data_IF_958850936987
#
_entry.id   IF_958850936987
#
_cell.length_a   1.000
_cell.length_b   1.000
_cell.length_c   1.000
_cell.angle_alpha   90.00
_cell.angle_beta   90.00
_cell.angle_gamma   90.00
#
_symmetry.space_group_name_H-M   'P 1'
#
loop_
_entity.id
_entity.type
_entity.pdbx_description
1 polymer ?
#
# COMPACT_ATOMS: atom_id res chain seq x y z
N UNK A 1 23.66 12.77 -34.77
CA UNK A 1 24.06 12.71 -33.48
C UNK A 1 23.06 13.50 -32.57
N UNK A 2 22.20 12.36 -31.92
CA UNK A 2 21.83 13.02 -30.02
C UNK A 2 22.54 12.84 -29.26
N UNK A 3 22.72 14.16 -28.69
CA UNK A 3 23.56 14.35 -27.30
C UNK A 3 22.41 14.48 -26.05
N UNK A 4 22.58 13.08 -25.63
CA UNK A 4 21.80 13.74 -24.42
C UNK A 4 22.79 14.11 -23.63
N UNK A 5 21.91 14.91 -22.85
CA UNK A 5 22.81 15.83 -21.74
C UNK A 5 23.12 15.23 -20.12
N UNK A 6 23.87 15.77 -19.83
CA UNK A 6 24.40 15.07 -18.02
C UNK A 6 23.12 15.83 -17.16
N UNK A 7 22.88 14.49 -16.43
CA UNK A 7 21.90 15.05 -15.46
C UNK A 7 22.52 15.86 -13.79
N UNK A 8 22.11 16.71 -13.72
CA UNK A 8 22.41 17.55 -12.94
C UNK A 8 20.93 17.54 -12.02
N UNK A 9 20.98 17.67 -10.50
CA UNK A 9 20.05 17.48 -9.61
C UNK A 9 18.50 18.40 -9.89
N UNK A 10 17.51 17.44 -8.98
CA UNK A 10 16.52 18.22 -8.57
C UNK A 10 15.67 18.95 -9.09
N UNK A 11 14.90 18.28 -10.42
CA UNK A 11 13.49 18.72 -11.02
C UNK A 11 13.03 17.86 -11.99
N UNK A 12 12.57 16.24 -11.66
CA UNK A 12 11.93 15.08 -12.96
C UNK A 12 11.32 14.33 -12.48
N UNK A 13 10.31 14.57 -11.38
CA UNK A 13 9.19 13.39 -11.41
C UNK A 13 8.39 13.33 -12.45
N UNK A 14 9.11 11.92 -13.53
CA UNK A 14 8.89 11.78 -14.41
C UNK A 14 7.46 10.98 -14.62
N UNK A 15 5.90 10.77 -14.80
CA UNK A 15 5.31 10.04 -14.40
C UNK A 15 4.70 9.74 -16.25
N UNK A 16 4.31 8.42 -16.41
CA UNK A 16 3.60 8.01 -17.75
C UNK A 16 3.29 6.78 -17.47
N UNK A 17 1.68 6.70 -17.70
CA UNK A 17 0.86 5.63 -17.61
C UNK A 17 0.66 5.00 -15.83
N UNK A 18 1.07 4.15 -15.45
CA UNK A 18 1.17 3.42 -14.17
C UNK A 18 2.38 3.93 -13.57
N UNK A 19 3.69 3.95 -14.06
CA UNK A 19 5.04 4.46 -13.41
C UNK A 19 5.37 5.93 -13.38
N UNK A 20 6.29 6.09 -12.18
CA UNK A 20 6.78 7.25 -11.48
C UNK A 20 7.78 6.84 -11.82
N UNK A 21 8.95 7.72 -12.17
CA UNK A 21 10.44 7.84 -11.42
C UNK A 21 10.14 9.45 -10.70
N UNK A 22 10.79 9.28 -9.45
CA UNK A 22 11.10 10.14 -8.79
C UNK A 22 12.66 10.70 -9.22
N UNK A 23 13.37 9.89 -9.02
CA UNK A 23 14.83 10.30 -9.42
C UNK A 23 15.67 8.85 -10.32
N UNK A 24 17.02 9.12 -10.04
CA UNK A 24 17.74 8.55 -10.99
C UNK A 24 17.82 7.15 -10.43
N UNK A 25 17.59 6.69 -9.40
CA UNK A 25 17.80 5.30 -8.77
C UNK A 25 16.12 4.81 -8.00
N UNK A 26 15.25 5.48 -8.18
CA UNK A 26 14.23 4.67 -7.71
C UNK A 26 12.80 4.95 -8.51
N UNK A 27 12.35 4.11 -8.74
CA UNK A 27 11.33 4.25 -9.78
C UNK A 27 9.73 3.35 -8.90
N UNK A 28 8.98 3.79 -9.19
CA UNK A 28 7.23 2.77 -8.87
C UNK A 28 6.63 2.67 -10.25
N UNK A 29 6.05 1.83 -9.75
CA UNK A 29 4.48 1.24 -10.80
C UNK A 29 3.56 0.67 -10.13
N UNK A 30 2.32 1.16 -10.43
CA UNK A 30 0.99 0.49 -9.74
C UNK A 30 0.77 -0.63 -10.28
N UNK A 31 0.98 -1.92 -9.89
CA UNK A 31 1.13 -3.04 -10.39
C UNK A 31 -0.21 -2.99 -11.25
N UNK A 32 -0.31 -4.01 -12.48
CA UNK A 32 -2.16 -4.25 -13.10
C UNK A 32 -1.78 -5.58 -13.28
N UNK A 33 -2.88 -5.89 -14.30
CA UNK A 33 -3.41 -6.99 -14.58
C UNK A 33 -2.38 -7.65 -15.11
N UNK A 34 -1.67 -7.33 -15.78
CA UNK A 34 -0.53 -7.80 -16.77
C UNK A 34 0.60 -8.58 -15.72
N UNK A 35 0.81 -7.30 -15.11
CA UNK A 35 2.35 -7.78 -13.75
C UNK A 35 1.73 -9.15 -13.06
N UNK A 36 0.38 -9.71 -12.99
CA UNK A 36 -0.38 -10.41 -11.89
C UNK A 36 -0.90 -11.50 -12.91
N UNK A 37 -0.61 -11.37 -14.68
CA UNK A 37 -1.35 -12.90 -15.11
C UNK A 37 -0.61 -13.07 -16.32
N UNK A 38 0.35 -12.02 -16.83
CA UNK A 38 1.34 -11.61 -18.21
C UNK A 38 2.90 -11.25 -17.59
N UNK A 39 3.62 -12.05 -16.10
CA UNK A 39 5.02 -12.29 -15.97
C UNK A 39 5.47 -10.78 -15.95
N UNK A 40 5.09 -9.74 -16.39
CA UNK A 40 6.06 -8.48 -16.62
C UNK A 40 4.94 -7.32 -16.78
N UNK A 41 5.03 -6.14 -17.28
CA UNK A 41 5.31 -4.97 -17.25
C UNK A 41 5.64 -4.05 -18.63
N UNK A 42 4.92 -3.26 -19.00
CA UNK A 42 5.04 -2.31 -19.84
C UNK A 42 6.00 -1.07 -19.40
N UNK A 43 7.02 -0.86 -20.16
CA UNK A 43 8.02 0.38 -19.63
C UNK A 43 7.44 1.24 -20.87
N UNK A 44 6.96 2.50 -20.59
CA UNK A 44 6.76 3.15 -21.55
C UNK A 44 8.00 3.90 -22.09
N UNK A 45 8.07 4.57 -23.50
CA UNK A 45 9.42 5.45 -23.53
C UNK A 45 9.41 6.08 -22.82
N UNK A 46 9.08 7.16 -22.22
CA UNK A 46 9.92 8.07 -21.19
C UNK A 46 10.20 7.62 -19.73
N UNK A 47 9.56 6.29 -19.62
CA UNK A 47 10.72 5.46 -18.35
C UNK A 47 11.59 4.52 -18.72
N UNK A 48 12.08 4.19 -19.51
CA UNK A 48 13.04 3.77 -20.62
C UNK A 48 14.90 3.95 -20.04
N UNK A 49 14.33 4.99 -20.00
CA UNK A 49 15.73 5.72 -19.62
C UNK A 49 16.16 5.31 -17.65
N UNK A 50 15.21 4.89 -17.33
CA UNK A 50 15.48 4.02 -15.95
C UNK A 50 16.14 2.65 -16.34
N UNK A 51 15.63 1.61 -16.95
CA UNK A 51 15.69 0.47 -17.08
C UNK A 51 17.15 0.39 -18.35
N UNK A 52 17.27 1.32 -19.01
CA UNK A 52 18.35 1.10 -20.42
C UNK A 52 19.29 1.96 -20.07
N UNK A 53 20.61 2.03 -20.77
CA UNK A 53 21.23 2.42 -20.19
C UNK A 53 22.03 3.47 -21.87
N UNK A 54 22.18 2.06 -23.31
CA UNK A 54 22.10 2.13 -24.29
C UNK A 54 21.18 1.89 -25.33
N UNK A 55 21.25 1.87 -26.49
CA UNK A 55 19.91 1.85 -27.71
C UNK A 55 19.68 0.21 -27.73
N UNK A 56 18.86 -0.17 -27.52
CA UNK A 56 18.39 -1.85 -27.74
C UNK A 56 18.04 -1.74 -29.38
N UNK A 57 18.32 -2.97 -29.61
CA UNK A 57 17.65 -3.50 -31.27
C UNK A 57 16.36 -4.12 -30.79
N UNK A 58 15.84 -4.07 -32.04
CA UNK A 58 14.20 -4.84 -31.99
C UNK A 58 14.79 -6.40 -31.73
N UNK A 59 13.96 -6.55 -31.00
CA UNK A 59 14.30 -8.52 -30.47
C UNK A 59 15.31 -8.69 -29.14
N UNK A 60 15.77 -7.30 -29.06
CA UNK A 60 16.76 -7.67 -28.40
C UNK A 60 16.34 -7.71 -26.83
N UNK A 61 17.06 -8.69 -25.84
CA UNK A 61 16.91 -8.73 -24.66
C UNK A 61 18.27 -8.70 -23.54
N UNK A 62 17.93 -7.99 -22.72
CA UNK A 62 18.82 -7.27 -21.35
C UNK A 62 18.55 -8.19 -20.15
N UNK A 63 19.03 -9.14 -19.49
CA UNK A 63 19.46 -9.76 -18.33
C UNK A 63 19.29 -8.40 -17.13
N UNK A 64 18.57 -8.86 -16.14
CA UNK A 64 18.31 -8.01 -15.17
C UNK A 64 18.20 -8.98 -13.74
N UNK A 65 18.58 -8.13 -12.93
CA UNK A 65 17.93 -9.63 -11.76
C UNK A 65 16.90 -8.37 -10.16
N UNK A 66 15.74 -8.68 -9.89
CA UNK A 66 15.31 -8.47 -8.96
C UNK A 66 15.58 -8.86 -7.10
N UNK A 67 15.99 -7.57 -6.61
CA UNK A 67 16.76 -8.57 -5.24
C UNK A 67 14.94 -7.98 -4.22
N UNK A 68 14.25 -9.08 -3.62
CA UNK A 68 13.63 -9.26 -2.97
C UNK A 68 13.66 -9.70 -1.45
N UNK A 69 13.84 -9.36 -0.55
CA UNK A 69 13.50 -10.05 1.13
C UNK A 69 14.94 -10.24 0.89
N UNK A 70 15.65 -10.57 0.32
CA UNK A 70 17.02 -10.99 0.52
C UNK A 70 17.39 -11.84 -0.73
N UNK A 71 16.30 -12.42 -1.47
CA UNK A 71 16.76 -13.45 -2.64
C UNK A 71 16.27 -12.60 -3.83
N UNK A 72 17.24 -13.17 -4.56
CA UNK A 72 17.14 -12.88 -5.91
C UNK A 72 16.38 -13.12 -7.03
N UNK A 73 16.09 -12.57 -7.75
CA UNK A 73 14.99 -13.37 -8.91
C UNK A 73 15.00 -12.61 -10.72
N UNK A 74 15.67 -13.51 -11.22
CA UNK A 74 15.93 -13.61 -12.67
C UNK A 74 14.73 -12.84 -13.58
N UNK A 75 15.09 -12.04 -14.26
CA UNK A 75 14.03 -11.22 -15.34
C UNK A 75 15.32 -10.46 -16.15
N UNK A 76 14.30 -9.86 -17.05
CA UNK A 76 14.38 -9.35 -18.28
C UNK A 76 13.73 -8.18 -19.01
N UNK A 77 14.60 -7.30 -19.62
CA UNK A 77 14.30 -6.03 -20.20
C UNK A 77 13.93 -6.51 -22.30
N UNK A 78 12.99 -6.71 -22.42
CA UNK A 78 12.61 -7.06 -24.05
C UNK A 78 12.14 -5.78 -24.45
N UNK A 79 12.57 -5.47 -26.00
CA UNK A 79 12.54 -4.32 -27.30
C UNK A 79 11.57 -5.58 -28.07
N UNK A 80 10.22 -5.17 -28.26
CA UNK A 80 9.83 -6.48 -29.03
C UNK A 80 10.26 -6.22 -30.52
N UNK A 81 10.52 -6.98 -31.18
CA UNK A 81 10.50 -6.77 -32.60
C UNK A 81 9.67 -6.31 -33.44
N UNK A 82 8.50 -6.69 -33.65
CA UNK A 82 7.62 -6.11 -33.97
C UNK A 82 7.17 -4.36 -34.10
N UNK A 83 6.43 -4.21 -35.06
CA UNK A 83 6.35 -2.82 -35.91
C UNK A 83 6.01 -1.86 -34.65
N UNK A 84 5.57 -1.78 -33.44
CA UNK A 84 5.21 -1.20 -32.18
C UNK A 84 6.62 -0.91 -31.25
N UNK A 85 7.72 -1.76 -31.49
CA UNK A 85 8.37 -1.50 -30.69
C UNK A 85 8.64 -1.50 -29.04
N UNK A 86 7.34 -2.12 -28.84
CA UNK A 86 6.96 -2.06 -27.31
C UNK A 86 8.28 -2.01 -26.28
N UNK A 87 8.39 -1.93 -24.87
CA UNK A 87 9.68 -2.45 -24.27
C UNK A 87 9.01 -2.73 -22.87
N UNK A 88 9.44 -4.22 -22.47
CA UNK A 88 8.54 -4.91 -21.47
C UNK A 88 9.81 -4.90 -20.45
N UNK A 89 9.21 -5.20 -19.22
CA UNK A 89 9.78 -5.72 -18.25
C UNK A 89 9.30 -7.31 -17.67
N UNK A 90 10.19 -8.41 -18.00
CA UNK A 90 9.73 -9.65 -17.69
C UNK A 90 10.19 -10.26 -16.65
N UNK A 91 9.27 -10.73 -15.54
CA UNK A 91 10.33 -11.61 -14.49
C UNK A 91 9.48 -13.36 -14.31
N UNK A 92 10.68 -14.33 -13.78
CA UNK A 92 10.39 -15.40 -14.19
C UNK A 92 9.40 -15.83 -13.25
N UNK A 93 9.12 -17.14 -13.33
CA UNK A 93 7.54 -17.91 -12.60
C UNK A 93 7.66 -17.54 -11.21
N UNK A 94 8.89 -18.04 -10.67
CA UNK A 94 9.34 -17.57 -9.16
C UNK A 94 9.00 -16.00 -8.71
N UNK A 95 9.00 -15.02 -9.38
CA UNK A 95 9.07 -13.92 -9.18
C UNK A 95 7.39 -13.84 -9.32
N UNK A 96 6.80 -14.13 -9.81
CA UNK A 96 5.15 -14.55 -9.99
C UNK A 96 4.54 -14.67 -9.09
N UNK A 97 5.39 -16.06 -8.53
CA UNK A 97 4.54 -16.68 -7.55
C UNK A 97 4.70 -15.87 -5.98
N UNK A 98 6.20 -15.54 -5.80
CA UNK A 98 6.41 -13.84 -4.97
C UNK A 98 4.99 -13.01 -4.43
N UNK A 99 4.68 -12.43 -5.80
CA UNK A 99 3.19 -11.17 -6.41
C UNK A 99 2.45 -11.90 -6.11
N UNK A 100 2.07 -12.98 -6.63
CA UNK A 100 0.74 -13.83 -6.24
C UNK A 100 0.59 -14.32 -5.03
N UNK A 101 1.57 -14.41 -4.07
CA UNK A 101 1.26 -14.71 -2.54
C UNK A 101 1.40 -13.57 -1.70
N UNK A 102 1.54 -13.19 -2.17
CA UNK A 102 1.60 -11.52 -1.22
C UNK A 102 0.77 -11.06 -1.37
N UNK A 103 -0.24 -11.14 -2.72
CA UNK A 103 -1.14 -10.18 -2.87
C UNK A 103 -2.28 -11.24 -3.57
N UNK A 104 -2.83 -12.23 -3.01
CA UNK A 104 -3.89 -13.40 -3.89
C UNK A 104 -5.06 -12.85 -4.03
N UNK A 105 -5.56 -11.69 -3.12
CA UNK A 105 -7.03 -10.97 -3.63
C UNK A 105 -7.16 -10.09 -5.08
N UNK A 106 -5.74 -9.34 -5.06
CA UNK A 106 -5.94 -8.83 -6.89
C UNK A 106 -5.35 -9.84 -7.50
N UNK A 107 -4.94 -10.77 -7.40
CA UNK A 107 -4.57 -12.49 -8.59
C UNK A 107 -6.09 -12.80 -8.77
N UNK A 108 -6.67 -12.77 -7.90
CA UNK A 108 -8.20 -13.47 -7.83
C UNK A 108 -8.73 -12.11 -9.16
N UNK A 109 -9.09 -11.35 -8.15
CA UNK A 109 -9.54 -9.84 -8.94
C UNK A 109 -9.54 -10.04 -10.67
N UNK A 110 -8.41 -9.94 -10.76
CA UNK A 110 -7.52 -9.73 -12.20
C UNK A 110 -7.59 -11.57 -12.78
N UNK A 111 -8.00 -12.44 -12.76
CA UNK A 111 -8.55 -14.04 -13.36
C UNK A 111 -9.52 -13.03 -13.48
N UNK A 112 -10.81 -12.91 -12.75
CA UNK A 112 -11.98 -12.38 -13.27
C UNK A 112 -12.34 -11.23 -13.81
N UNK A 113 -11.23 -10.86 -14.11
CA UNK A 113 -11.49 -9.52 -14.82
C UNK A 113 -11.99 -8.71 -14.74
N UNK A 114 -12.29 -8.52 -13.44
CA UNK A 114 -12.40 -7.79 -12.21
C UNK A 114 -11.22 -6.77 -12.07
N UNK A 115 -11.31 -5.60 -11.56
CA UNK A 115 -10.42 -4.23 -11.07
C UNK A 115 -10.30 -4.06 -9.83
N UNK A 116 -9.36 -4.62 -8.92
CA UNK A 116 -9.57 -4.39 -7.66
C UNK A 116 -9.26 -2.80 -7.14
N UNK A 117 -10.10 -2.26 -6.01
CA UNK A 117 -10.31 -1.28 -5.61
C UNK A 117 -8.92 -0.58 -5.40
N UNK A 118 -8.10 -1.05 -4.31
CA UNK A 118 -6.80 -1.02 -3.92
C UNK A 118 -5.72 -1.23 -4.96
N UNK A 119 -4.79 -0.17 -4.93
CA UNK A 119 -3.43 -0.33 -5.83
C UNK A 119 -2.27 -0.73 -5.04
N UNK A 120 -1.36 -1.84 -5.83
CA UNK A 120 -0.67 -2.40 -5.31
C UNK A 120 0.55 -1.83 -6.20
N UNK A 121 2.08 -0.84 -5.42
CA UNK A 121 3.00 0.21 -6.06
C UNK A 121 4.11 -1.40 -5.99
N UNK A 122 4.87 -1.41 -6.66
CA UNK A 122 6.30 -2.02 -7.08
C UNK A 122 6.86 -0.84 -7.10
N UNK A 123 8.25 -0.69 -5.96
CA UNK A 123 9.41 -0.01 -5.96
C UNK A 123 10.47 -0.71 -6.28
N UNK A 124 11.39 0.03 -7.00
CA UNK A 124 12.46 -0.35 -7.84
C UNK A 124 13.78 1.09 -7.33
N UNK A 125 14.21 0.48 -6.76
CA UNK A 125 15.90 0.79 -6.05
C UNK A 125 16.65 0.42 -7.04
N UNK A 126 17.28 1.04 -8.14
CA UNK A 126 18.60 0.67 -8.53
C UNK A 126 20.10 0.51 -7.36
N UNK A 127 20.39 -0.82 -7.89
CA UNK A 127 21.58 -1.46 -7.29
C UNK A 127 22.86 -1.30 -7.66
N UNK A 128 22.72 -1.70 -9.03
CA UNK A 128 23.88 -2.09 -10.27
C UNK A 128 23.32 -1.32 -11.19
N UNK A 129 24.09 -0.26 -11.70
CA UNK A 129 23.84 0.43 -13.12
C UNK A 129 22.35 -0.22 -13.47
N UNK A 130 22.38 -0.75 -14.45
CA UNK A 130 21.00 -1.23 -15.38
C UNK A 130 20.74 -2.61 -15.01
N UNK A 131 21.69 -3.40 -14.46
CA UNK A 131 21.67 -5.13 -14.14
C UNK A 131 20.56 -5.58 -12.84
N UNK A 132 20.53 -4.79 -11.36
CA UNK A 132 20.32 -5.42 -10.14
C UNK A 132 18.77 -4.03 -9.58
N UNK A 133 18.31 -4.40 -9.08
CA UNK A 133 17.02 -3.45 -8.68
C UNK A 133 16.72 -4.67 -7.48
N UNK A 134 17.14 -3.49 -6.36
CA UNK A 134 16.26 -4.07 -4.92
C UNK A 134 14.72 -3.11 -5.21
N UNK A 135 13.79 -4.55 -4.84
CA UNK A 135 12.39 -4.11 -5.33
C UNK A 135 11.75 -4.66 -3.53
N UNK A 136 10.80 -3.48 -3.66
CA UNK A 136 9.94 -3.44 -2.61
C UNK A 136 8.24 -3.21 -2.84
N UNK A 137 7.25 -3.44 -2.47
CA UNK A 137 5.79 -3.36 -2.41
C UNK A 137 5.81 -2.20 -1.54
N UNK A 138 4.75 -1.18 -2.15
CA UNK A 138 4.24 -0.52 -1.42
C UNK A 138 2.84 -0.20 -1.79
N UNK A 139 1.90 0.82 -0.60
CA UNK A 139 0.49 0.83 -0.88
C UNK A 139 -0.22 -0.80 -0.15
N UNK A 140 -0.84 -0.55 0.79
CA UNK A 140 -1.54 -1.17 1.70
C UNK A 140 -1.07 -2.57 1.85
N UNK A 141 0.45 -2.50 3.46
CA UNK A 141 0.68 -3.74 4.07
C UNK A 141 -0.04 -4.90 3.32
N UNK A 142 0.77 -6.29 3.32
CA UNK A 142 0.85 -7.36 2.79
C UNK A 142 -0.36 -8.00 3.17
N UNK A 143 -1.01 -8.70 2.68
CA UNK A 143 -2.27 -9.51 2.98
C UNK A 143 -2.41 -10.37 4.09
N UNK A 144 -1.37 -11.12 4.78
CA UNK A 144 -0.89 -11.60 5.68
C UNK A 144 -1.28 -10.65 7.30
N UNK A 145 -0.63 -9.93 6.86
CA UNK A 145 -1.10 -9.00 7.94
C UNK A 145 -2.16 -8.39 8.07
N UNK A 146 -3.16 -8.06 7.45
CA UNK A 146 -4.16 -7.20 6.58
C UNK A 146 -5.05 -8.35 6.76
N UNK A 147 -4.59 -9.77 6.86
CA UNK A 147 -6.34 -10.87 7.79
C UNK A 147 -6.43 -10.53 8.86
N UNK A 148 -5.06 -10.33 9.78
CA UNK A 148 -4.70 -10.28 11.18
C UNK A 148 -5.96 -8.67 11.41
N UNK A 149 -5.86 -7.96 10.47
CA UNK A 149 -6.36 -6.41 10.75
C UNK A 149 -7.97 -6.83 10.31
N UNK A 150 -8.40 -7.24 9.24
CA UNK A 150 -9.65 -7.20 8.29
C UNK A 150 -10.16 -8.28 9.86
N UNK A 151 -9.41 -9.23 10.24
CA UNK A 151 -10.28 -10.22 11.27
C UNK A 151 -10.93 -9.38 12.61
N UNK A 152 -10.18 -8.03 12.98
CA UNK A 152 -10.46 -7.58 14.30
C UNK A 152 -11.46 -6.11 13.37
N UNK A 153 -11.66 -5.95 12.38
CA UNK A 153 -12.00 -5.20 11.43
C UNK A 153 -13.75 -5.52 10.91
N UNK A 154 -13.61 -6.67 10.59
CA UNK A 154 -15.16 -7.35 10.49
C UNK A 154 -16.25 -7.88 11.79
N UNK A 155 -15.28 -7.56 12.43
CA UNK A 155 -16.20 -7.95 13.76
C UNK A 155 -16.86 -6.86 14.51
N UNK A 156 -16.24 -5.24 13.58
CA UNK A 156 -17.22 -4.59 13.90
C UNK A 156 -18.79 -4.00 13.65
N UNK A 157 -18.79 -4.93 12.16
CA UNK A 157 -20.39 -4.45 12.07
C UNK A 157 -21.48 -5.67 11.77
N UNK A 158 -21.40 -7.07 12.49
CA UNK A 158 -22.60 -8.03 12.11
C UNK A 158 -22.87 -8.89 13.43
N UNK A 159 -22.18 -8.55 14.54
CA UNK A 159 -22.30 -9.42 16.08
C UNK A 159 -21.97 -11.13 15.68
N UNK A 160 -22.03 -11.80 16.46
CA UNK A 160 -21.23 -12.90 16.46
C UNK A 160 -21.91 -13.80 15.86
N UNK A 161 -21.40 -14.64 14.73
CA UNK A 161 -22.24 -15.47 13.85
C UNK A 161 -21.47 -16.94 14.11
N UNK A 162 -22.02 -18.11 14.37
CA UNK A 162 -21.43 -19.31 13.94
C UNK A 162 -21.56 -19.79 12.68
N UNK A 163 -20.43 -20.13 12.98
CA UNK A 163 -19.49 -21.13 11.41
C UNK A 163 -20.65 -21.76 10.57
N UNK A 164 -20.13 -21.92 9.27
CA UNK A 164 -21.01 -22.92 7.91
C UNK A 164 -21.80 -22.20 7.22
N UNK A 165 -22.34 -21.61 6.78
CA UNK A 165 -23.18 -20.97 6.13
C UNK A 165 -22.61 -19.93 4.92
N UNK A 166 -22.94 -20.15 3.59
CA UNK A 166 -22.68 -19.31 2.41
C UNK A 166 -23.67 -18.19 2.28
N UNK A 167 -23.09 -17.26 2.35
CA UNK A 167 -23.74 -15.68 1.99
C UNK A 167 -22.95 -14.94 0.96
N UNK A 168 -23.86 -14.33 -0.05
CA UNK A 168 -23.24 -13.54 -0.89
C UNK A 168 -23.13 -12.47 -0.42
N UNK A 169 -22.61 -11.03 -0.57
CA UNK A 169 -21.99 -9.59 0.27
C UNK A 169 -22.05 -8.66 -0.66
N UNK A 170 -23.43 -7.78 -0.50
CA UNK A 170 -23.17 -6.81 -1.23
C UNK A 170 -23.04 -5.90 -0.06
N UNK A 171 -21.90 -5.19 0.40
CA UNK A 171 -21.30 -4.23 0.87
C UNK A 171 -21.04 -2.82 0.35
N UNK A 172 -21.93 -1.49 0.39
CA UNK A 172 -21.94 -0.43 0.55
C UNK A 172 -20.39 0.19 1.61
N UNK A 173 -19.87 0.88 0.25
CA UNK A 173 -18.35 0.95 1.43
C UNK A 173 -18.69 2.81 0.99
N UNK A 174 -18.23 3.12 2.50
CA UNK A 174 -18.63 5.05 2.66
C UNK A 174 -16.88 5.40 2.19
N UNK A 175 -17.56 6.55 2.14
CA UNK A 175 -16.35 7.41 1.53
C UNK A 175 -15.45 7.66 2.60
N UNK A 176 -14.03 7.62 2.59
CA UNK A 176 -13.28 8.26 3.70
C UNK A 176 -12.53 9.44 3.31
N UNK A 177 -12.74 10.86 3.70
CA UNK A 177 -11.82 11.44 2.90
C UNK A 177 -10.00 12.24 3.59
N UNK A 178 -9.26 11.76 2.88
CA UNK A 178 -8.10 12.18 3.40
C UNK A 178 -7.93 13.67 4.21
N UNK A 179 -8.65 14.80 3.61
CA UNK A 179 -8.22 15.88 4.31
C UNK A 179 -8.89 15.85 5.73
N UNK A 180 -9.81 14.90 6.62
CA UNK A 180 -10.31 14.49 7.64
C UNK A 180 -9.10 14.57 8.85
N UNK A 181 -7.90 13.35 7.92
CA UNK A 181 -6.83 12.39 8.41
C UNK A 181 -6.06 13.69 8.78
N UNK A 182 -5.40 14.42 7.63
CA UNK A 182 -5.03 15.86 8.59
C UNK A 182 -5.09 16.75 9.15
N UNK A 183 -6.76 17.19 8.98
CA UNK A 183 -7.08 18.18 10.17
C UNK A 183 -7.06 16.95 11.77
N UNK A 184 -7.42 16.19 11.67
CA UNK A 184 -7.45 15.57 13.24
C UNK A 184 -6.20 15.08 13.68
N UNK A 185 -5.10 15.12 12.49
CA UNK A 185 -3.65 14.58 13.29
C UNK A 185 -3.38 16.23 14.51
N UNK A 186 -3.53 17.31 13.34
CA UNK A 186 -3.38 18.87 13.41
C UNK A 186 -4.15 19.10 14.69
N UNK A 187 -5.13 19.18 14.78
CA UNK A 187 -5.97 19.36 16.31
C UNK A 187 -5.87 18.51 17.46
N UNK A 188 -5.71 17.16 17.47
CA UNK A 188 -5.17 16.06 18.48
C UNK A 188 -4.20 16.03 18.64
N UNK A 189 -3.00 16.32 17.60
CA UNK A 189 -1.64 15.41 17.80
C UNK A 189 -1.27 14.27 17.54
N UNK A 190 -0.25 13.76 17.57
CA UNK A 190 0.40 12.34 17.14
C UNK A 190 0.58 11.61 18.42
N UNK A 191 0.23 11.77 19.39
CA UNK A 191 -0.12 11.42 20.95
C UNK A 191 -1.61 10.52 20.75
N UNK A 192 -1.46 9.04 21.50
CA UNK A 192 -2.39 8.57 21.80
C UNK A 192 -3.43 9.05 22.56
N UNK A 193 -4.79 9.48 22.72
CA UNK A 193 -5.56 10.46 23.68
C UNK A 193 -6.33 8.95 24.92
N UNK A 194 -5.49 8.03 24.47
CA UNK A 194 -6.06 6.51 25.90
C UNK A 194 -4.70 6.49 26.39
N UNK A 195 -3.49 6.44 25.99
CA UNK A 195 -2.55 5.66 26.66
C UNK A 195 -1.38 6.76 26.74
N UNK A 196 -1.52 8.05 25.92
CA UNK A 196 -0.48 8.67 25.76
C UNK A 196 0.57 8.09 25.10
N UNK A 197 1.03 7.21 24.51
CA UNK A 197 2.14 6.80 23.45
C UNK A 197 2.31 7.80 22.55
N UNK A 198 3.76 8.06 22.08
CA UNK A 198 3.79 9.03 20.83
C UNK A 198 4.93 7.97 19.98
N UNK A 199 4.55 7.33 19.03
CA UNK A 199 5.71 6.76 17.83
C UNK A 199 7.11 7.19 17.79
N UNK A 200 6.79 9.09 17.45
CA UNK A 200 8.37 9.31 16.90
C UNK A 200 9.22 9.17 18.73
N UNK A 201 8.43 9.84 19.68
CA UNK A 201 9.11 9.85 21.06
C UNK A 201 9.74 8.64 21.32
N UNK A 202 9.53 7.61 20.83
CA UNK A 202 9.84 6.07 20.96
C UNK A 202 10.66 5.37 19.89
N UNK A 203 10.66 6.06 19.08
CA UNK A 203 11.31 5.18 17.52
C UNK A 203 11.56 5.54 16.64
N UNK A 204 11.96 7.75 17.07
CA UNK A 204 12.59 8.68 16.56
C UNK A 204 12.09 8.89 15.34
N UNK A 205 12.93 8.60 14.37
CA UNK A 205 12.52 9.27 12.54
C UNK A 205 11.74 8.21 12.40
N UNK A 206 11.39 7.12 12.39
CA UNK A 206 10.39 5.64 11.87
C UNK A 206 9.30 6.04 12.55
N UNK A 207 8.96 6.82 13.77
CA UNK A 207 7.80 6.74 14.19
C UNK A 207 7.34 8.79 13.74
N UNK A 208 7.75 9.22 12.94
CA UNK A 208 7.10 10.69 12.67
C UNK A 208 5.70 10.43 12.05
N UNK A 209 4.78 11.34 11.77
CA UNK A 209 3.35 11.31 11.35
C UNK A 209 2.66 9.78 11.62
N UNK A 210 3.52 8.89 12.48
CA UNK A 210 2.55 8.24 12.63
C UNK A 210 1.39 7.85 14.14
N UNK A 211 0.14 7.70 13.43
CA UNK A 211 -0.89 8.10 14.58
C UNK A 211 -2.40 7.47 13.70
N UNK A 212 -3.12 6.94 14.20
CA UNK A 212 -4.44 6.05 13.54
C UNK A 212 -5.52 7.09 14.47
N UNK A 213 -6.43 7.47 13.34
CA UNK A 213 -7.64 8.37 13.90
C UNK A 213 -8.68 7.30 13.77
N UNK A 214 -9.34 7.93 14.54
CA UNK A 214 -10.42 6.96 15.07
C UNK A 214 -11.30 7.55 15.50
N UNK A 215 -12.88 6.84 14.73
CA UNK A 215 -14.22 8.50 15.03
C UNK A 215 -14.64 7.74 16.43
N UNK A 216 -14.89 8.81 17.10
CA UNK A 216 -15.75 8.82 18.26
C UNK A 216 -17.32 8.03 18.05
N UNK A 217 -17.47 8.10 17.07
CA UNK A 217 -19.36 7.85 16.81
C UNK A 217 -19.01 6.66 15.63
N UNK A 218 -19.38 5.66 16.05
CA UNK A 218 -19.43 4.48 14.71
C UNK A 218 -20.23 4.76 13.59
N UNK A 219 -19.69 4.65 12.23
CA UNK A 219 -20.03 5.36 11.05
C UNK A 219 -21.20 4.38 10.25
N UNK A 220 -21.60 3.21 11.43
CA UNK A 220 -22.76 2.07 11.11
C UNK A 220 -23.96 3.27 11.56
N UNK A 221 -24.18 3.85 12.83
CA UNK A 221 -24.99 4.69 13.57
C UNK A 221 -25.59 6.00 12.44
N UNK A 222 -24.47 6.25 11.35
CA UNK A 222 -25.49 6.86 10.76
C UNK A 222 -26.30 6.49 9.37
N UNK A 223 -26.65 5.44 9.56
CA UNK A 223 -27.92 5.02 8.91
C UNK A 223 -27.91 5.48 6.84
N UNK A 224 -26.68 5.52 6.54
CA UNK A 224 -26.49 5.52 5.39
C UNK A 224 -26.69 7.32 4.84
N UNK A 225 -26.44 7.92 5.72
CA UNK A 225 -26.94 9.30 5.23
C UNK A 225 -25.46 10.08 5.70
N UNK A 226 -25.15 10.89 4.61
CA UNK A 226 -23.92 11.98 4.52
C UNK A 226 -24.00 12.55 5.73
N UNK A 227 -23.33 12.34 7.08
CA UNK A 227 -22.77 13.13 7.74
C UNK A 227 -21.39 14.24 8.04
N UNK A 228 -21.48 15.54 7.76
CA UNK A 228 -20.22 16.57 8.13
C UNK A 228 -19.50 15.66 9.55
N UNK A 229 -18.47 14.97 8.99
CA UNK A 229 -17.80 15.10 10.54
C UNK A 229 -16.81 16.43 10.98
N UNK A 230 -16.66 16.73 11.96
CA UNK A 230 -15.97 17.62 12.37
C UNK A 230 -14.73 16.70 13.15
N UNK A 231 -13.43 16.90 12.21
CA UNK A 231 -12.37 16.73 12.61
C UNK A 231 -11.75 16.43 14.47
N UNK A 232 -12.18 17.97 14.54
CA UNK A 232 -12.31 17.97 16.48
C UNK A 232 -13.10 17.53 17.35
N UNK A 233 -14.43 16.93 17.38
CA UNK A 233 -14.89 16.52 17.98
C UNK A 233 -15.43 15.26 17.61
N UNK A 234 -15.48 14.44 16.29
CA UNK A 234 -16.16 13.57 15.93
C UNK A 234 -14.63 11.98 15.69
N UNK A 235 -13.35 13.21 15.48
CA UNK A 235 -12.24 11.96 15.60
C UNK A 235 -11.65 12.34 16.33
N UNK A 236 -10.29 11.66 16.76
CA UNK A 236 -9.45 11.51 17.83
C UNK A 236 -8.40 10.85 17.08
N UNK A 237 -7.33 11.06 17.93
CA UNK A 237 -6.22 10.61 17.49
C UNK A 237 -5.79 8.80 18.58
N UNK A 238 -5.35 7.57 17.96
CA UNK A 238 -5.02 6.53 19.12
C UNK A 238 -3.58 5.72 18.24
N UNK A 239 -3.11 5.14 19.28
CA UNK A 239 -2.00 3.87 18.71
C UNK A 239 -2.50 3.14 18.54
N UNK A 240 -1.57 1.79 17.37
CA UNK A 240 -2.71 0.68 16.78
C UNK A 240 -2.87 -0.02 17.83
N UNK A 241 -2.04 -0.14 19.09
CA UNK A 241 -2.58 -0.90 20.06
C UNK A 241 -4.14 -0.29 21.07
N UNK A 242 -4.38 0.64 21.04
CA UNK A 242 -5.40 1.48 21.84
C UNK A 242 -6.77 1.35 20.72
N UNK A 243 -5.98 1.51 18.96
CA UNK A 243 -7.06 1.15 18.35
C UNK A 243 -7.97 -0.31 17.87
N UNK A 244 -6.83 -0.79 17.94
CA UNK A 244 -7.04 -2.40 18.11
C UNK A 244 -7.84 -2.98 19.38
N UNK A 245 -7.72 -2.45 20.66
CA UNK A 245 -8.09 -2.68 22.00
C UNK A 245 -9.75 -2.12 21.72
N UNK A 246 -10.53 -0.68 21.53
CA UNK A 246 -11.32 -0.65 21.31
C UNK A 246 -12.31 -1.37 20.87
N UNK A 247 -11.83 -2.15 19.52
CA UNK A 247 -12.34 -3.02 18.69
C UNK A 247 -12.31 -4.44 18.64
N UNK A 248 -11.66 -5.00 19.71
CA UNK A 248 -11.14 -6.28 20.28
C UNK A 248 -12.17 -7.32 20.45
N UNK A 249 -13.39 -6.67 20.89
CA UNK A 249 -14.09 -7.17 20.58
C UNK A 249 -15.83 -6.61 20.38
N UNK A 250 -16.41 -7.18 19.42
CA UNK A 250 -17.45 -7.03 18.45
C UNK A 250 -18.85 -5.97 19.13
N UNK A 251 -19.58 -7.10 20.43
CA UNK A 251 -20.52 -7.12 20.93
C UNK A 251 -19.97 -6.34 22.00
N UNK A 252 -19.10 -5.46 22.36
CA UNK A 252 -18.89 -4.62 23.12
C UNK A 252 -17.61 -3.25 22.49
N UNK A 253 -17.62 -2.58 21.75
CA UNK A 253 -17.31 -1.84 21.11
C UNK A 253 -16.29 -0.49 22.40
N UNK A 254 -15.25 -0.16 22.47
CA UNK A 254 -15.09 0.49 23.81
C UNK A 254 -15.13 2.18 23.26
N UNK A 255 -16.06 3.08 24.03
CA UNK A 255 -15.36 4.19 23.63
C UNK A 255 -14.12 4.70 24.06
N UNK A 256 -13.49 5.48 23.66
CA UNK A 256 -11.78 5.75 24.27
C UNK A 256 -12.40 6.64 25.65
N UNK A 257 -13.33 7.08 25.94
CA UNK A 257 -13.39 7.23 27.90
C UNK A 257 -13.33 5.56 28.67
N UNK A 258 -14.08 4.66 28.12
CA UNK A 258 -14.21 3.79 28.61
C UNK A 258 -12.31 2.67 28.59
N UNK A 259 -11.95 2.39 27.58
CA UNK A 259 -10.85 2.19 27.19
C UNK A 259 -9.79 2.93 28.34
N UNK A 260 -9.28 4.62 28.33
CA UNK A 260 -9.07 5.46 29.45
C UNK A 260 -9.25 4.53 31.23
N UNK A 261 -10.31 4.60 31.02
CA UNK A 261 -10.58 4.22 32.72
C UNK A 261 -9.93 2.34 32.45
N UNK A 262 -10.15 1.49 31.73
CA UNK A 262 -9.48 0.58 31.64
C UNK A 262 -7.78 0.34 31.99
N UNK A 263 -7.29 1.51 31.59
CA UNK A 263 -5.91 1.75 31.38
C UNK A 263 -5.22 2.25 32.56
N UNK A 264 -6.45 3.48 33.23
CA UNK A 264 -5.69 3.78 34.65
C UNK A 264 -6.35 3.06 35.71
N UNK A 265 -7.11 1.99 35.20
CA UNK A 265 -7.69 1.13 36.69
C UNK A 265 -6.57 0.02 36.56
N UNK A 266 -5.29 -0.50 35.82
CA UNK A 266 -4.36 -1.53 35.67
C UNK A 266 -3.54 -0.96 36.00
N UNK A 267 -2.54 0.71 36.04
CA UNK A 267 -1.63 1.05 36.58
C UNK A 267 -1.17 1.09 37.76
N UNK A 268 -1.03 -0.07 38.39
CA UNK A 268 -0.01 -0.31 39.42
C UNK A 268 1.46 -0.43 39.11
N UNK A 269 1.91 0.43 40.03
CA UNK A 269 3.77 0.70 39.69
C UNK A 269 4.42 -0.32 39.91
#
# INVERSE_FOLDING_TARGET
MNNFPALQDAEWAVSSFSWTIENTDFARKVLDKSAFLHWGTGIPIAVRPFFIDKEMSPGEKRSVTLLFAGEEYPAHVDLEANSTARTRLFWNSDFSKVIKSSFPHHHQMYTENLKPESMIIIQFQRLDGYKKYQVSFAGEVPENVVKCDLDAEKLEEVGPKMEGAVKEYFGKRYERDPGNRVQAIKYHGPTCKACGFNFEAVYGERGIDYIEVHHRKPIYAFEGKEQAIDPRTDLVTLCSNCHRMIHRRPNNILTVEELIAIIAGTKSY
#
